data_IF_985065037694
#
_entry.id   IF_985065037694
#
_cell.length_a   1.000
_cell.length_b   1.000
_cell.length_c   1.000
_cell.angle_alpha   90.00
_cell.angle_beta   90.00
_cell.angle_gamma   90.00
#
_symmetry.space_group_name_H-M   'P 1'
#
loop_
_entity.id
_entity.type
_entity.pdbx_description
1 polymer ?
#
# COMPACT_ATOMS: atom_id res chain seq x y z
N UNK A 1 12.68 -9.76 11.51
CA UNK A 1 12.19 -8.27 10.97
C UNK A 1 13.29 -7.07 11.54
N UNK A 2 13.90 -6.92 10.84
CA UNK A 2 15.06 -5.31 11.17
C UNK A 2 14.10 -4.19 11.58
N UNK A 3 14.60 -3.46 12.11
CA UNK A 3 13.86 -2.14 12.19
C UNK A 3 13.63 -1.20 11.27
N UNK A 4 14.54 -1.26 10.41
CA UNK A 4 14.63 -0.59 8.90
C UNK A 4 13.07 -1.29 8.08
N UNK A 5 12.92 -2.81 8.26
CA UNK A 5 11.87 -3.56 8.02
C UNK A 5 10.32 -3.39 8.28
N UNK A 6 10.09 -3.01 9.87
CA UNK A 6 9.39 -2.27 10.19
C UNK A 6 8.92 -0.92 9.98
N UNK A 7 9.95 -0.26 9.93
CA UNK A 7 9.81 1.37 8.97
C UNK A 7 9.12 1.22 7.87
N UNK A 8 9.99 0.54 6.87
CA UNK A 8 9.26 0.30 5.77
C UNK A 8 7.80 -0.12 5.29
N UNK A 9 7.48 -1.17 6.19
CA UNK A 9 5.81 -1.73 6.33
C UNK A 9 5.54 -0.35 6.97
N UNK A 10 5.20 -0.07 7.99
CA UNK A 10 4.70 1.17 8.66
C UNK A 10 4.29 2.24 7.55
N UNK A 11 5.58 2.99 6.75
CA UNK A 11 5.31 3.61 5.68
C UNK A 11 4.66 3.39 4.96
N UNK A 12 4.56 2.57 4.25
CA UNK A 12 3.52 1.65 2.98
C UNK A 12 2.28 1.58 3.99
N UNK A 13 2.03 1.07 4.30
CA UNK A 13 0.17 1.25 5.37
C UNK A 13 0.12 2.82 5.40
N UNK A 14 0.81 3.63 5.87
CA UNK A 14 0.75 5.00 6.00
C UNK A 14 0.09 5.79 4.75
N UNK A 15 0.99 5.29 3.30
CA UNK A 15 0.70 5.83 2.36
C UNK A 15 -0.63 5.00 1.46
N UNK A 16 -0.86 3.80 1.64
CA UNK A 16 -2.01 3.08 1.89
C UNK A 16 -3.45 4.01 2.08
N UNK A 17 -3.14 4.10 3.17
CA UNK A 17 -4.06 4.21 3.99
C UNK A 17 -4.48 6.13 3.59
N UNK A 18 -3.74 6.88 3.45
CA UNK A 18 -3.73 7.92 2.73
C UNK A 18 -4.16 8.26 1.40
N UNK A 19 -4.18 7.00 0.61
CA UNK A 19 -4.37 6.80 -1.09
C UNK A 19 -6.20 6.56 -0.62
N UNK A 20 -6.24 5.79 0.05
CA UNK A 20 -7.42 4.84 0.31
C UNK A 20 -8.68 6.12 0.79
N UNK A 21 -8.06 6.83 2.38
CA UNK A 21 -8.65 7.90 2.66
C UNK A 21 -8.95 9.19 1.55
N UNK A 22 -8.02 9.61 1.15
CA UNK A 22 -8.09 10.21 -0.32
C UNK A 22 -9.20 10.27 -1.52
N UNK A 23 -9.03 8.59 -2.13
CA UNK A 23 -9.95 8.43 -3.05
C UNK A 23 -11.88 7.87 -2.38
N UNK A 24 -11.73 7.49 -0.89
CA UNK A 24 -13.06 7.62 -0.40
C UNK A 24 -13.55 9.24 -0.60
N UNK A 25 -13.00 10.07 0.20
CA UNK A 25 -13.47 11.32 0.34
C UNK A 25 -13.65 12.15 -1.20
N UNK A 26 -12.78 12.05 -1.84
CA UNK A 26 -13.31 12.16 -3.69
C UNK A 26 -14.19 11.41 -4.04
N UNK A 27 -14.00 10.13 -4.09
CA UNK A 27 -14.84 9.56 -4.89
C UNK A 27 -16.22 9.33 -4.39
N UNK A 28 -16.43 9.40 -2.87
CA UNK A 28 -18.04 9.03 -2.42
C UNK A 28 -18.28 9.91 -1.09
N UNK A 29 -17.73 11.17 -1.18
CA UNK A 29 -17.73 11.94 -0.10
C UNK A 29 -18.44 11.80 1.36
N UNK A 30 -17.78 10.10 1.51
CA UNK A 30 -18.09 9.87 2.99
C UNK A 30 -16.45 9.51 3.89
N UNK A 31 -16.72 10.19 4.75
CA UNK A 31 -16.03 10.66 5.78
C UNK A 31 -16.24 8.59 6.15
N UNK A 32 -15.44 7.37 6.22
CA UNK A 32 -15.39 6.82 7.12
C UNK A 32 -14.08 6.74 8.45
N UNK A 33 -14.61 6.20 9.22
CA UNK A 33 -13.67 6.29 10.58
C UNK A 33 -12.73 5.43 10.32
N UNK A 34 -11.22 6.45 11.02
CA UNK A 34 -10.22 6.94 10.98
C UNK A 34 -9.73 5.26 11.07
N UNK A 35 -10.12 4.75 12.37
CA UNK A 35 -9.44 3.35 12.73
C UNK A 35 -10.42 1.94 11.38
N UNK A 36 -11.17 2.00 11.21
CA UNK A 36 -12.29 1.09 9.79
C UNK A 36 -11.00 1.37 8.67
N UNK A 37 -10.58 2.50 7.94
CA UNK A 37 -10.18 3.12 7.32
C UNK A 37 -7.95 2.27 7.33
N UNK A 38 -8.02 2.47 8.53
CA UNK A 38 -6.71 1.87 8.72
C UNK A 38 -6.64 0.66 9.24
N UNK A 39 -7.85 -0.11 9.31
CA UNK A 39 -7.59 -1.81 9.46
C UNK A 39 -7.69 -2.42 8.24
N UNK A 40 -8.24 -1.77 7.15
CA UNK A 40 -8.53 -1.86 5.71
C UNK A 40 -6.86 -1.57 5.06
N UNK A 41 -6.47 -0.88 5.11
CA UNK A 41 -5.15 -0.51 4.78
C UNK A 41 -4.41 -1.60 5.25
N UNK A 42 -4.31 -1.70 5.86
CA UNK A 42 -3.33 -2.75 6.94
C UNK A 42 -3.25 -3.72 5.33
N UNK A 43 -4.70 -4.68 5.74
CA UNK A 43 -5.09 -5.85 5.22
C UNK A 43 -5.12 -5.35 3.40
N UNK A 44 -4.80 -4.28 3.00
CA UNK A 44 -4.50 -3.91 1.25
C UNK A 44 -3.47 -4.52 1.26
N UNK A 45 -2.38 -3.56 2.09
CA UNK A 45 -0.93 -3.81 1.99
C UNK A 45 -0.37 -4.84 2.11
N UNK A 46 -1.06 -5.94 3.18
CA UNK A 46 -0.74 -7.47 3.21
C UNK A 46 -0.93 -8.32 2.45
N UNK A 47 -2.46 -7.88 1.09
CA UNK A 47 -2.61 -8.45 0.31
C UNK A 47 -1.70 -7.68 -0.61
N UNK A 48 -1.65 -6.90 -1.11
CA UNK A 48 -0.52 -5.88 -2.32
C UNK A 48 0.55 -6.74 -2.48
N UNK A 49 1.07 -6.94 -1.15
CA UNK A 49 2.47 -6.77 -0.66
C UNK A 49 2.82 -8.58 -1.42
N UNK A 50 1.64 -9.04 -0.41
CA UNK A 50 1.86 -10.96 0.00
C UNK A 50 1.30 -11.42 -1.45
N UNK A 51 0.67 -11.61 -2.09
CA UNK A 51 0.24 -12.26 -3.37
C UNK A 51 0.59 -11.93 -4.29
N UNK A 52 -0.53 -10.32 -5.07
CA UNK A 52 -0.93 -9.76 -6.13
C UNK A 52 -1.69 -8.40 -5.90
N UNK A 53 -0.92 -7.51 -6.59
CA UNK A 53 -1.55 -6.10 -6.36
C UNK A 53 -3.00 -6.31 -6.95
N UNK A 54 -3.43 -6.82 -8.02
CA UNK A 54 -4.43 -7.29 -8.50
C UNK A 54 -5.96 -8.14 -7.89
N UNK A 55 -5.10 -8.68 -6.67
CA UNK A 55 -6.08 -9.41 -5.76
C UNK A 55 -6.00 -8.29 -4.39
N UNK A 56 -5.25 -7.47 -4.31
CA UNK A 56 -5.70 -6.53 -3.50
C UNK A 56 -6.67 -5.49 -4.35
N UNK A 57 -7.10 -5.22 -5.34
CA UNK A 57 -8.18 -4.66 -5.93
C UNK A 57 -9.31 -4.99 -5.38
N UNK A 58 -9.34 -6.69 -5.51
CA UNK A 58 -10.21 -7.63 -5.47
C UNK A 58 -10.94 -7.66 -3.94
N UNK A 59 -9.92 -7.47 -3.21
CA UNK A 59 -9.83 -7.98 -1.70
C UNK A 59 -10.69 -6.50 -1.46
N UNK A 60 -10.13 -4.90 -1.86
CA UNK A 60 -10.39 -3.74 -1.34
C UNK A 60 -12.10 -3.39 -2.11
N UNK A 61 -12.16 -3.70 -3.18
CA UNK A 61 -13.21 -3.96 -3.82
C UNK A 61 -14.42 -4.31 -2.64
N UNK A 62 -14.20 -5.67 -2.51
CA UNK A 62 -15.21 -7.00 -1.79
C UNK A 62 -15.73 -6.22 -0.64
N UNK A 63 -14.62 -5.13 0.49
CA UNK A 63 -14.24 -4.58 1.58
C UNK A 63 -15.44 -3.38 1.58
N UNK A 64 -14.93 -2.93 0.30
CA UNK A 64 -15.71 -1.13 -0.06
C UNK A 64 -17.64 -1.47 -0.30
N UNK A 65 -17.22 -2.97 -1.12
CA UNK A 65 -18.77 -3.31 -1.29
C UNK A 65 -19.51 -3.94 0.02
N UNK A 66 -19.09 -4.27 0.85
CA UNK A 66 -19.59 -4.73 2.58
C UNK A 66 -20.08 -3.30 3.41
N UNK A 67 -19.37 -2.37 2.91
CA UNK A 67 -19.46 -1.06 3.34
C UNK A 67 -20.48 -0.34 2.84
N UNK A 68 -21.36 -0.57 1.79
CA UNK A 68 -22.70 -0.64 1.04
C UNK A 68 -22.18 0.80 -0.27
N UNK A 69 -21.15 0.84 -0.10
CA UNK A 69 -20.59 1.86 -1.56
C UNK A 69 -21.21 1.63 -2.92
N UNK A 70 -21.97 2.17 -3.37
CA UNK A 70 -22.25 2.31 -4.89
C UNK A 70 -21.31 1.30 -5.58
N UNK A 71 -21.46 0.33 -7.12
CA UNK A 71 -20.81 -0.25 -7.61
C UNK A 71 -19.36 0.36 -8.45
N UNK A 72 -19.80 1.73 -8.65
CA UNK A 72 -18.95 2.53 -9.64
C UNK A 72 -17.98 3.44 -8.83
N UNK A 73 -18.42 3.76 -7.40
CA UNK A 73 -17.69 4.43 -6.29
C UNK A 73 -16.56 3.17 -6.15
N UNK A 74 -17.21 1.65 -6.01
CA UNK A 74 -16.65 1.03 -5.51
C UNK A 74 -14.87 0.88 -6.06
N UNK A 75 -15.55 0.48 -7.64
CA UNK A 75 -14.55 0.32 -8.53
C UNK A 75 -13.23 1.67 -8.48
N UNK A 76 -13.74 2.95 -8.40
CA UNK A 76 -12.88 3.89 -8.76
C UNK A 76 -11.90 4.03 -7.48
N UNK A 77 -13.03 4.07 -6.12
CA UNK A 77 -12.06 4.09 -5.00
C UNK A 77 -11.16 3.05 -4.73
N UNK A 78 -11.27 1.66 -5.33
CA UNK A 78 -10.32 0.34 -5.13
C UNK A 78 -9.11 0.67 -6.30
N UNK A 79 -9.56 1.31 -7.52
CA UNK A 79 -8.55 1.48 -8.34
C UNK A 79 -7.55 2.74 -8.40
N UNK A 80 -8.25 3.43 -7.60
CA UNK A 80 -7.44 5.06 -7.45
C UNK A 80 -6.13 4.82 -6.37
N UNK A 81 -6.95 3.93 -5.10
CA UNK A 81 -5.64 3.67 -3.69
C UNK A 81 -4.97 2.80 -4.26
N UNK A 82 -5.13 1.40 -4.96
CA UNK A 82 -4.22 0.58 -5.43
C UNK A 82 -3.29 1.49 -6.52
N UNK A 83 -3.55 1.98 -7.16
CA UNK A 83 -2.85 2.71 -8.34
C UNK A 83 -1.94 3.61 -7.51
N UNK A 84 -2.44 4.61 -6.79
CA UNK A 84 -2.29 5.53 -6.27
C UNK A 84 -0.77 4.16 -4.90
N UNK A 85 -1.13 3.52 -4.70
CA UNK A 85 -0.18 2.68 -3.58
C UNK A 85 1.42 2.15 -4.70
N UNK A 86 0.71 1.97 -5.83
CA UNK A 86 1.21 1.11 -6.58
C UNK A 86 2.60 2.16 -6.89
N UNK A 87 2.42 3.63 -7.70
CA UNK A 87 2.93 5.10 -7.62
C UNK A 87 3.73 4.99 -6.35
N UNK A 88 3.15 4.88 -5.11
CA UNK A 88 3.92 5.54 -3.54
C UNK A 88 4.91 4.51 -3.65
N UNK A 89 4.83 3.36 -4.04
CA UNK A 89 5.69 1.98 -3.66
C UNK A 89 7.07 2.51 -5.16
N UNK A 90 6.75 2.37 -5.89
CA UNK A 90 7.92 3.37 -7.48
C UNK A 90 8.48 4.55 -6.15
N UNK A 91 7.98 5.51 -5.89
CA UNK A 91 8.61 6.52 -5.32
C UNK A 91 9.51 6.43 -4.19
N UNK A 92 8.38 5.86 -3.13
CA UNK A 92 9.59 5.39 -1.93
C UNK A 92 10.78 4.66 -2.38
N UNK A 93 10.81 3.76 -3.17
CA UNK A 93 11.87 2.49 -3.87
C UNK A 93 13.18 3.32 -4.20
N UNK A 94 12.67 4.48 -5.37
CA UNK A 94 13.32 5.23 -5.82
C UNK A 94 14.07 5.99 -4.75
N UNK A 95 14.09 6.81 -3.62
CA UNK A 95 14.37 7.83 -2.43
C UNK A 95 15.40 6.87 -1.84
N UNK A 96 14.64 5.66 -1.65
CA UNK A 96 15.23 4.82 -0.61
C UNK A 96 16.00 4.18 -1.21
N UNK A 97 16.54 3.98 -2.55
CA UNK A 97 17.72 3.23 -3.34
C UNK A 97 18.52 4.35 -3.53
N UNK A 98 18.21 5.96 -3.70
CA UNK A 98 18.87 6.96 -4.12
C UNK A 98 20.15 7.01 -2.73
N UNK A 99 19.03 7.47 -1.69
CA UNK A 99 19.91 7.91 -0.58
C UNK A 99 20.46 6.68 0.06
N UNK A 100 20.23 5.56 -0.22
CA UNK A 100 21.32 4.38 0.01
C UNK A 100 22.68 4.01 -0.18
N UNK A 101 22.70 4.59 -1.89
CA UNK A 101 23.85 4.98 -2.66
C UNK A 101 24.31 5.93 -2.25
N UNK A 102 23.89 7.29 -1.98
CA UNK A 102 24.22 8.33 -1.50
C UNK A 102 24.99 7.98 0.02
N UNK A 103 24.53 7.33 0.83
CA UNK A 103 24.95 7.22 2.28
C UNK A 103 26.07 6.13 2.32
N UNK A 104 26.52 5.25 1.42
CA UNK A 104 26.79 3.92 1.40
C UNK A 104 26.28 2.89 2.26
N UNK A 105 24.89 2.46 2.13
CA UNK A 105 24.15 1.76 3.21
C UNK A 105 23.70 0.89 2.09
N UNK A 106 24.52 -0.46 2.35
CA UNK A 106 24.40 -1.67 1.62
C UNK A 106 22.80 -2.00 1.76
N UNK A 107 21.88 -1.98 2.84
CA UNK A 107 20.76 -2.37 3.23
C UNK A 107 19.65 -1.48 2.01
N UNK A 108 20.18 -0.45 1.42
CA UNK A 108 19.16 0.18 1.31
C UNK A 108 19.77 1.10 -0.67
N UNK A 109 20.64 0.50 -0.76
CA UNK A 109 21.48 0.44 -2.26
C UNK A 109 20.97 -0.65 -2.92
N UNK A 110 20.49 -0.51 -4.09
CA UNK A 110 19.28 -1.08 -4.85
C UNK A 110 20.14 -2.60 -5.31
N UNK A 111 20.21 -3.49 -4.72
CA UNK A 111 19.65 -5.06 -4.71
C UNK A 111 18.91 -5.37 -4.88
N UNK A 112 18.01 -4.67 -3.68
CA UNK A 112 16.65 -5.12 -3.65
C UNK A 112 15.24 -4.92 -4.55
N UNK A 113 15.65 -6.21 -5.19
CA UNK A 113 15.07 -6.70 -6.07
C UNK A 113 13.20 -6.87 -5.64
N UNK A 114 12.04 -6.45 -6.47
CA UNK A 114 10.52 -6.96 -6.25
C UNK A 114 10.53 -8.05 -4.84
N UNK A 115 11.48 -9.04 -5.61
CA UNK A 115 11.82 -10.16 -4.87
C UNK A 115 11.96 -10.57 -3.09
N UNK A 116 12.63 -9.56 -3.11
CA UNK A 116 13.73 -8.74 -1.83
C UNK A 116 12.59 -8.50 -0.64
N UNK A 117 11.88 -7.84 -1.65
CA UNK A 117 10.76 -6.86 -0.25
C UNK A 117 9.87 -7.76 -0.27
N UNK A 118 9.23 -8.86 -1.33
CA UNK A 118 8.62 -9.78 -1.22
C UNK A 118 9.43 -10.86 0.01
N UNK A 119 10.36 -11.70 0.32
CA UNK A 119 10.33 -11.73 1.03
C UNK A 119 10.82 -11.15 2.10
N UNK A 120 11.44 -10.15 2.32
CA UNK A 120 11.13 -9.29 4.16
C UNK A 120 9.22 -9.17 4.66
N UNK A 121 8.79 -9.25 3.29
CA UNK A 121 6.78 -9.64 3.52
C UNK A 121 6.60 -10.78 4.37
N UNK A 122 7.75 -11.48 4.17
CA UNK A 122 7.25 -13.04 4.85
C UNK A 122 7.16 -13.86 3.63
N UNK A 123 7.27 -13.69 2.42
CA UNK A 123 7.25 -14.94 1.17
C UNK A 123 8.11 -15.42 0.83
N UNK A 124 8.73 -16.35 0.15
CA UNK A 124 9.41 -16.85 -0.20
C UNK A 124 9.39 -17.28 -1.76
#
# INVERSE_FOLDING_TARGET
MNFVDAGIYILLITLYYLFLKTALEVFTYKELRSYSILAIAILGVAVSLGINSLLGVLVLFGVLKLLKLGFREAILVAFTAEFGFIIGLVVIMFILTTAGTMFGIEGLEFNMTLDELLRIAGYR
#
